data_IF_028194488871
#
_entry.id   IF_028194488871
#
_cell.length_a   1.000
_cell.length_b   1.000
_cell.length_c   1.000
_cell.angle_alpha   90.00
_cell.angle_beta   90.00
_cell.angle_gamma   90.00
#
_symmetry.space_group_name_H-M   'P 1'
#
loop_
_entity.id
_entity.type
_entity.pdbx_description
1 polymer ?
#
# COMPACT_ATOMS: atom_id res chain seq x y z
N UNK A 1 17.24 19.27 -2.27
CA UNK A 1 16.43 17.88 -2.87
C UNK A 1 17.42 16.82 -3.53
N UNK A 2 17.33 16.08 -3.40
CA UNK A 2 17.84 14.86 -4.07
C UNK A 2 17.71 14.50 -5.83
N UNK A 3 18.57 14.94 -6.30
CA UNK A 3 18.83 15.53 -8.03
C UNK A 3 18.49 14.18 -8.91
N UNK A 4 18.15 12.87 -7.90
CA UNK A 4 17.28 11.55 -9.08
C UNK A 4 15.89 12.12 -9.16
N UNK A 5 15.57 12.67 -7.71
CA UNK A 5 13.70 12.55 -7.69
C UNK A 5 13.51 13.83 -8.13
N UNK A 6 14.04 14.80 -8.50
CA UNK A 6 14.36 16.27 -9.29
C UNK A 6 14.21 15.84 -10.71
N UNK A 7 14.60 15.15 -11.27
CA UNK A 7 14.86 14.46 -12.15
C UNK A 7 13.82 13.38 -12.72
N UNK A 8 13.11 12.92 -11.79
CA UNK A 8 12.24 12.59 -11.97
C UNK A 8 10.60 12.67 -12.05
N UNK A 9 10.71 13.79 -11.23
CA UNK A 9 9.65 14.41 -10.89
C UNK A 9 9.13 15.33 -11.73
N UNK A 10 10.41 15.57 -13.14
CA UNK A 10 10.40 16.80 -14.06
C UNK A 10 9.46 15.28 -15.29
N UNK A 11 9.53 14.66 -15.77
CA UNK A 11 9.47 13.50 -16.60
C UNK A 11 8.03 12.68 -15.53
N UNK A 12 7.11 13.14 -15.00
CA UNK A 12 6.28 12.75 -14.92
C UNK A 12 5.17 13.36 -14.74
N UNK A 13 3.90 12.85 -15.45
CA UNK A 13 2.97 13.87 -15.41
C UNK A 13 1.88 13.84 -14.52
N UNK A 14 0.84 14.86 -14.83
CA UNK A 14 0.16 15.24 -13.34
C UNK A 14 -0.61 13.98 -13.04
N UNK A 15 -0.94 13.25 -13.37
CA UNK A 15 -1.87 11.95 -13.84
C UNK A 15 -1.22 10.59 -12.64
N UNK A 16 0.36 10.75 -13.15
CA UNK A 16 1.53 9.78 -12.70
C UNK A 16 1.64 10.11 -11.24
N UNK A 17 1.99 11.44 -10.86
CA UNK A 17 2.16 12.30 -9.52
C UNK A 17 0.96 12.06 -8.92
N UNK A 18 -0.40 12.18 -9.02
CA UNK A 18 -1.62 11.41 -8.54
C UNK A 18 -1.75 10.48 -8.40
N UNK A 19 -1.27 9.52 -8.90
CA UNK A 19 -0.73 8.04 -9.24
C UNK A 19 0.19 7.52 -7.89
N UNK A 20 0.97 8.40 -7.81
CA UNK A 20 2.06 7.82 -6.45
C UNK A 20 1.38 8.41 -5.13
N UNK A 21 0.12 8.96 -5.07
CA UNK A 21 -0.77 9.36 -3.64
C UNK A 21 -1.46 8.27 -3.40
N UNK A 22 -2.17 7.16 -4.67
CA UNK A 22 -3.21 6.44 -4.70
C UNK A 22 -2.38 5.06 -4.06
N UNK A 23 -3.11 4.26 -2.77
CA UNK A 23 -3.03 2.88 -2.68
C UNK A 23 -4.22 2.35 -2.13
N UNK A 24 -4.23 1.61 -3.38
CA UNK A 24 -5.81 1.25 -3.13
C UNK A 24 -5.85 -0.63 -2.52
N UNK A 25 -6.88 -0.89 -1.66
CA UNK A 25 -6.36 -2.32 -1.44
C UNK A 25 -6.76 -3.21 -2.39
N UNK A 26 -5.81 -4.55 -2.02
CA UNK A 26 -6.30 -5.66 -3.60
C UNK A 26 -6.09 -6.57 -2.79
N UNK A 27 -6.80 -7.27 -1.64
CA UNK A 27 -6.38 -8.22 -0.80
C UNK A 27 -7.72 -8.79 -0.54
N UNK A 28 -7.56 -10.12 -0.23
CA UNK A 28 -9.05 -11.36 0.12
C UNK A 28 -9.65 -10.42 0.61
N UNK A 29 -9.52 -9.76 1.95
CA UNK A 29 -10.01 -9.32 3.25
C UNK A 29 -10.84 -7.92 2.26
N UNK A 30 -11.65 -8.51 2.66
CA UNK A 30 -13.11 -7.39 1.95
C UNK A 30 -14.00 -7.13 3.36
N UNK A 31 -13.45 -5.90 3.78
CA UNK A 31 -14.06 -5.11 4.97
C UNK A 31 -14.42 -3.81 4.11
N UNK A 32 -15.59 -3.43 3.82
CA UNK A 32 -15.94 -2.04 3.74
C UNK A 32 -16.06 -1.18 2.53
N UNK A 33 -14.74 -2.05 1.78
CA UNK A 33 -14.13 -1.22 0.58
C UNK A 33 -14.50 -1.63 -1.04
N UNK A 34 -14.65 -0.76 -1.94
CA UNK A 34 -14.86 -1.56 -3.33
C UNK A 34 -13.64 -1.97 -3.94
N UNK A 35 -13.38 -3.25 -4.30
CA UNK A 35 -12.89 -4.02 -4.93
C UNK A 35 -12.62 -3.10 -6.29
N UNK A 36 -11.25 -2.39 -6.42
CA UNK A 36 -10.92 -2.63 -7.94
C UNK A 36 -11.09 -3.55 -8.83
N UNK A 37 -11.69 -3.91 -9.82
CA UNK A 37 -11.37 -4.28 -11.15
C UNK A 37 -10.17 -4.66 -11.93
N UNK A 38 -9.42 -3.48 -11.99
CA UNK A 38 -8.28 -3.23 -13.09
C UNK A 38 -7.63 -2.25 -12.55
N UNK A 39 -6.79 -3.33 -11.60
CA UNK A 39 -5.85 -2.72 -10.36
C UNK A 39 -4.46 -2.81 -11.33
N UNK A 40 -4.38 -4.27 -12.34
CA UNK A 40 -3.09 -4.47 -13.67
C UNK A 40 -2.85 -3.20 -14.69
N UNK A 41 -4.37 -2.73 -15.18
CA UNK A 41 -4.09 -1.68 -15.97
C UNK A 41 -3.83 -0.22 -15.18
N UNK A 42 -4.44 -0.12 -14.35
CA UNK A 42 -4.25 1.46 -13.50
C UNK A 42 -2.20 0.63 -13.13
N UNK A 43 -1.51 0.25 -12.68
CA UNK A 43 -0.40 -0.17 -12.35
C UNK A 43 0.38 0.49 -13.80
N UNK A 44 -0.01 -0.40 -14.98
CA UNK A 44 0.81 0.23 -16.00
C UNK A 44 0.35 1.49 -16.57
N UNK A 45 -0.56 2.01 -16.13
CA UNK A 45 -0.54 3.30 -16.29
C UNK A 45 0.10 4.49 -15.29
N UNK A 46 0.60 4.21 -14.69
CA UNK A 46 1.11 4.80 -13.65
C UNK A 46 0.44 5.38 -12.33
N UNK A 47 -1.14 4.88 -12.58
CA UNK A 47 -2.07 5.38 -11.52
C UNK A 47 -2.28 4.89 -9.97
N UNK A 48 -1.11 4.19 -9.50
CA UNK A 48 -0.75 3.42 -8.62
C UNK A 48 0.40 3.64 -7.86
N UNK A 49 0.64 4.21 -6.74
CA UNK A 49 2.11 4.25 -5.97
C UNK A 49 2.21 3.42 -4.84
N UNK A 50 1.31 2.69 -4.56
CA UNK A 50 1.21 1.51 -3.53
C UNK A 50 -0.09 0.78 -3.85
N UNK A 51 0.04 -0.78 -2.47
CA UNK A 51 -0.70 -1.08 -2.47
C UNK A 51 -1.67 -1.72 -1.44
N UNK A 52 -2.45 -2.02 -0.61
CA UNK A 52 -2.70 -2.32 0.88
C UNK A 52 -2.65 -3.82 0.86
N UNK A 53 -3.26 -4.59 1.73
CA UNK A 53 -3.35 -6.40 2.10
C UNK A 53 -3.60 -7.07 0.64
N UNK A 54 -2.38 -7.09 -0.11
CA UNK A 54 -1.79 -7.90 -0.65
C UNK A 54 -0.82 -8.79 -0.22
N UNK A 55 -1.06 -10.08 -0.16
CA UNK A 55 -0.34 -11.17 1.10
C UNK A 55 0.05 -11.81 0.12
N UNK A 56 1.92 -12.84 0.34
CA UNK A 56 2.34 -13.87 -0.50
C UNK A 56 3.48 -12.97 -1.00
N UNK A 57 4.44 -13.85 -1.13
CA UNK A 57 5.57 -13.51 -1.96
C UNK A 57 5.58 -13.49 -2.86
N UNK A 58 5.25 -13.95 -4.01
CA UNK A 58 4.98 -14.45 -5.34
C UNK A 58 4.10 -13.49 -5.99
N UNK A 59 2.80 -13.20 -5.26
CA UNK A 59 1.95 -11.93 -5.75
C UNK A 59 2.38 -11.08 -5.51
N UNK A 60 2.87 -10.89 -4.43
CA UNK A 60 4.03 -9.02 -4.24
C UNK A 60 5.25 -9.13 -5.26
N UNK A 61 5.89 -10.04 -5.33
CA UNK A 61 7.04 -10.22 -6.48
C UNK A 61 6.36 -9.89 -7.68
N UNK A 62 5.56 -10.22 -8.17
CA UNK A 62 4.81 -10.69 -10.01
C UNK A 62 3.83 -8.76 -10.06
N UNK A 63 3.48 -8.50 -9.27
CA UNK A 63 2.93 -6.99 -9.39
C UNK A 63 3.94 -5.97 -9.21
N UNK A 64 5.14 -6.25 -8.25
CA UNK A 64 6.14 -5.51 -8.19
C UNK A 64 6.96 -5.46 -10.11
N UNK A 65 7.06 -6.52 -10.44
CA UNK A 65 7.06 -7.01 -11.60
C UNK A 65 6.96 -5.94 -12.57
N UNK A 66 5.52 -6.43 -12.70
CA UNK A 66 4.38 -5.44 -13.52
C UNK A 66 4.41 -4.03 -13.40
N UNK A 67 5.05 -3.61 -12.48
CA UNK A 67 5.18 -1.75 -12.07
C UNK A 67 6.74 -1.46 -12.35
N UNK A 68 7.86 -2.27 -12.66
CA UNK A 68 8.79 -2.12 -12.80
C UNK A 68 9.14 -2.26 -14.62
N UNK A 69 8.52 -3.15 -14.58
CA UNK A 69 9.26 -3.21 -16.44
C UNK A 69 8.11 -2.77 -17.35
N UNK A 70 6.38 -2.73 -16.52
CA UNK A 70 5.13 -2.58 -17.65
C UNK A 70 4.59 -1.00 -17.95
N UNK A 71 5.19 -0.50 -16.35
CA UNK A 71 5.14 1.00 -16.67
C UNK A 71 5.67 1.66 -17.09
N UNK A 72 5.34 3.47 -17.62
CA UNK A 72 6.48 3.81 -18.28
C UNK A 72 7.28 5.06 -17.69
N UNK A 73 7.22 4.81 -16.48
CA UNK A 73 8.59 4.85 -15.54
C UNK A 73 9.22 4.14 -14.60
N UNK A 74 8.70 2.98 -14.87
CA UNK A 74 9.19 2.11 -13.78
C UNK A 74 9.94 2.16 -12.54
N UNK A 75 8.81 2.91 -11.97
CA UNK A 75 8.67 3.43 -10.17
C UNK A 75 8.34 1.75 -9.30
N UNK A 76 8.89 1.22 -9.05
CA UNK A 76 8.39 0.75 -7.89
C UNK A 76 7.08 0.43 -7.34
N UNK A 77 6.13 -0.32 -6.29
CA UNK A 77 5.31 0.55 -5.55
C UNK A 77 5.50 -0.01 -4.03
N UNK A 78 5.13 0.93 -3.36
CA UNK A 78 4.72 0.45 -1.93
C UNK A 78 3.69 -0.86 -1.47
N UNK A 79 4.51 -1.30 -0.56
CA UNK A 79 3.20 -2.42 0.27
C UNK A 79 3.00 -1.81 1.63
N UNK A 80 1.59 -2.10 1.63
CA UNK A 80 1.40 -1.99 3.39
C UNK A 80 0.16 -2.62 3.52
N UNK A 81 -0.08 -2.95 4.80
CA UNK A 81 -0.71 -4.02 5.42
C UNK A 81 -1.64 -3.39 6.80
N UNK A 82 -2.51 -3.46 6.68
CA UNK A 82 -3.70 -2.70 7.77
C UNK A 82 -3.42 -3.96 8.73
N UNK A 83 -2.86 -3.72 10.01
CA UNK A 83 -2.86 -4.90 10.86
C UNK A 83 -2.76 -4.22 12.56
N UNK A 84 -4.00 -3.30 12.37
CA UNK A 84 -4.13 -2.40 13.28
C UNK A 84 -4.42 -3.01 14.83
N UNK A 85 -5.12 -4.32 15.00
CA UNK A 85 -4.75 -5.23 16.08
C UNK A 85 -4.15 -6.96 16.19
N UNK A 86 -3.36 -6.96 14.96
CA UNK A 86 -2.66 -8.01 14.55
C UNK A 86 -2.77 -8.50 13.18
N UNK A 87 -1.92 -9.47 12.97
CA UNK A 87 -1.88 -9.92 11.78
C UNK A 87 -1.71 -11.92 11.97
N UNK A 88 -3.01 -12.99 11.52
CA UNK A 88 -2.75 -14.05 12.25
C UNK A 88 -3.15 -14.13 13.99
N UNK A 89 -2.44 -13.46 14.73
CA UNK A 89 -2.27 -12.87 16.17
C UNK A 89 -3.23 -12.08 15.95
N UNK A 90 -4.47 -12.14 17.20
CA UNK A 90 -5.16 -11.30 17.20
C UNK A 90 -5.04 -10.43 18.56
N UNK A 91 -4.90 -9.47 18.72
CA UNK A 91 -4.26 -8.76 20.01
C UNK A 91 -5.92 -7.31 19.72
N UNK A 92 -6.07 -7.11 21.35
CA UNK A 92 -7.06 -6.32 21.23
C UNK A 92 -6.81 -4.78 20.00
N UNK A 93 -8.09 -3.81 19.83
CA UNK A 93 -8.34 -3.08 18.93
C UNK A 93 -7.77 -1.38 19.84
N UNK A 94 -7.36 -0.52 19.47
CA UNK A 94 -6.76 0.50 20.23
C UNK A 94 -7.63 0.96 21.00
N UNK A 95 -8.77 0.75 20.82
CA UNK A 95 -10.08 1.64 21.70
C UNK A 95 -10.21 0.69 23.07
N UNK A 96 -10.30 -0.74 22.95
CA UNK A 96 -10.07 -2.08 23.82
C UNK A 96 -9.04 -1.81 24.56
N UNK A 97 -7.92 -1.59 24.05
CA UNK A 97 -6.89 -1.07 25.20
C UNK A 97 -6.87 0.05 25.83
N UNK A 98 -7.62 1.27 25.19
CA UNK A 98 -7.65 2.33 25.97
C UNK A 98 -8.74 2.25 27.08
N UNK A 99 -9.85 1.17 26.85
CA UNK A 99 -10.64 0.69 27.90
C UNK A 99 -9.93 0.23 29.20
N UNK A 100 -8.30 -0.27 29.42
CA UNK A 100 -7.41 -0.32 30.43
C UNK A 100 -7.34 0.49 31.43
N UNK A 101 -7.32 1.81 30.79
CA UNK A 101 -6.76 2.90 31.73
C UNK A 101 -5.37 2.75 32.28
N UNK A 102 -4.67 1.59 31.82
CA UNK A 102 -3.38 1.39 31.99
C UNK A 102 -2.06 1.63 31.22
N UNK A 103 -1.38 2.62 31.69
CA UNK A 103 -0.34 3.21 29.98
C UNK A 103 0.64 1.93 30.23
N UNK A 104 0.59 1.13 31.16
CA UNK A 104 2.16 0.52 31.32
C UNK A 104 1.40 -0.98 30.96
N UNK A 105 0.31 -1.80 30.58
CA UNK A 105 -0.51 -2.84 29.88
C UNK A 105 -0.39 -2.57 28.23
N UNK A 106 -0.72 -0.80 28.05
CA UNK A 106 -0.68 -0.59 26.53
C UNK A 106 0.72 -0.40 26.11
N UNK A 107 1.82 -0.20 26.85
CA UNK A 107 3.45 -0.06 26.68
C UNK A 107 3.65 -1.60 26.35
N UNK A 108 2.96 -2.76 27.35
CA UNK A 108 3.86 -3.69 26.75
C UNK A 108 3.13 -4.88 25.56
N UNK A 109 1.91 -4.15 25.39
CA UNK A 109 1.70 -5.02 24.42
C UNK A 109 1.87 -4.72 23.29
#
# INVERSE_FOLDING_TARGET
MNRFIDALMKRMTVDEKIGQLNLPVTGDITTGQAKSSDIAGRIKRGEVGGLFNLKGVEKIRDVQKLAVENSRLGIPLLFGMDVIHGYETIFPIPLGLSCTWDLKAIEES
#
